data_IF_928203764676
#
_entry.id   IF_928203764676
#
_cell.length_a   1.000
_cell.length_b   1.000
_cell.length_c   1.000
_cell.angle_alpha   90.00
_cell.angle_beta   90.00
_cell.angle_gamma   90.00
#
_symmetry.space_group_name_H-M   'P 1'
#
loop_
_entity.id
_entity.type
_entity.pdbx_description
1 polymer ?
#
# COMPACT_ATOMS: atom_id res chain seq x y z
N UNK A 1 -31.33 -34.98 -55.50
CA UNK A 1 -31.79 -34.79 -54.30
C UNK A 1 -31.00 -34.46 -53.26
N UNK A 2 -30.67 -33.14 -53.14
CA UNK A 2 -30.10 -32.78 -51.95
C UNK A 2 -30.58 -32.96 -50.21
N UNK A 3 -29.86 -33.32 -49.34
CA UNK A 3 -30.26 -33.05 -48.11
C UNK A 3 -29.28 -33.02 -47.36
N UNK A 4 -28.91 -31.63 -47.08
CA UNK A 4 -28.03 -30.53 -46.11
C UNK A 4 -28.15 -31.02 -44.46
N UNK A 5 -27.49 -31.45 -43.95
CA UNK A 5 -27.25 -31.09 -42.49
C UNK A 5 -27.51 -30.28 -41.89
N UNK A 6 -28.33 -29.54 -40.66
CA UNK A 6 -28.50 -28.15 -40.15
C UNK A 6 -27.43 -27.98 -39.15
N UNK A 7 -27.12 -27.48 -39.32
CA UNK A 7 -26.25 -26.78 -37.83
C UNK A 7 -26.69 -25.66 -37.54
N UNK A 8 -27.14 -26.14 -36.34
CA UNK A 8 -27.99 -25.31 -35.32
C UNK A 8 -26.43 -23.88 -34.76
N UNK A 9 -26.78 -22.67 -35.38
CA UNK A 9 -25.42 -21.61 -35.00
C UNK A 9 -26.37 -21.03 -33.55
N UNK A 10 -25.98 -21.54 -32.41
CA UNK A 10 -26.41 -20.82 -31.32
C UNK A 10 -25.68 -18.89 -31.24
N UNK A 11 -26.57 -18.39 -32.09
CA UNK A 11 -26.00 -17.20 -32.22
C UNK A 11 -26.03 -16.81 -30.50
N UNK A 12 -25.28 -16.38 -29.73
CA UNK A 12 -25.39 -15.73 -28.20
C UNK A 12 -25.41 -14.09 -28.81
N UNK A 13 -26.69 -13.68 -28.55
CA UNK A 13 -27.07 -12.13 -28.79
C UNK A 13 -26.56 -11.68 -27.66
N UNK A 14 -25.20 -10.83 -27.67
CA UNK A 14 -25.39 -10.01 -26.45
C UNK A 14 -25.50 -8.92 -26.65
N UNK A 15 -26.87 -8.67 -25.52
CA UNK A 15 -27.72 -7.22 -25.52
C UNK A 15 -26.70 -6.04 -25.12
N UNK A 16 -26.39 -4.83 -25.77
CA UNK A 16 -26.22 -3.56 -25.38
C UNK A 16 -27.19 -3.32 -24.32
N UNK A 17 -26.14 -2.53 -23.15
CA UNK A 17 -26.73 -2.18 -22.13
C UNK A 17 -26.09 -0.69 -22.35
N UNK A 18 -27.07 0.36 -22.14
CA UNK A 18 -27.20 1.89 -21.43
C UNK A 18 -26.58 1.99 -20.29
N UNK A 19 -25.07 2.59 -20.15
CA UNK A 19 -24.87 2.86 -18.89
C UNK A 19 -24.60 4.50 -18.83
N UNK A 20 -25.26 5.12 -17.85
CA UNK A 20 -24.73 6.88 -17.77
C UNK A 20 -23.64 6.78 -17.00
N UNK A 21 -22.91 7.57 -17.33
CA UNK A 21 -21.54 8.19 -16.47
C UNK A 21 -21.72 9.53 -15.84
N UNK A 22 -21.20 9.62 -14.79
CA UNK A 22 -21.36 10.70 -14.11
C UNK A 22 -21.13 12.08 -14.90
N UNK A 23 -20.31 11.84 -16.35
CA UNK A 23 -20.48 13.20 -16.72
C UNK A 23 -21.98 13.11 -17.52
N UNK A 24 -23.03 12.62 -17.94
CA UNK A 24 -23.92 13.32 -18.26
C UNK A 24 -23.90 11.84 -19.48
N UNK A 25 -23.20 11.46 -20.36
CA UNK A 25 -23.07 10.82 -20.99
C UNK A 25 -23.88 9.65 -21.29
N UNK A 26 -24.38 9.16 -22.18
CA UNK A 26 -24.57 7.83 -22.36
C UNK A 26 -23.69 6.62 -22.65
N UNK A 27 -22.55 5.40 -22.32
CA UNK A 27 -22.14 4.81 -23.02
C UNK A 27 -22.70 3.53 -23.69
N UNK A 28 -23.09 3.00 -24.83
CA UNK A 28 -23.38 1.78 -25.16
C UNK A 28 -22.22 0.86 -24.61
N UNK A 29 -22.56 0.07 -23.51
CA UNK A 29 -21.66 -0.81 -23.50
C UNK A 29 -21.88 -2.37 -24.03
N UNK A 30 -20.98 -2.97 -25.01
CA UNK A 30 -21.62 -4.37 -25.30
C UNK A 30 -20.37 -5.18 -24.66
N UNK A 31 -20.63 -5.94 -23.85
CA UNK A 31 -19.90 -7.38 -23.11
C UNK A 31 -19.98 -8.48 -24.51
N UNK A 32 -18.77 -8.74 -24.84
CA UNK A 32 -19.06 -10.03 -25.11
C UNK A 32 -19.28 -11.36 -24.00
N UNK A 33 -19.95 -12.80 -24.09
CA UNK A 33 -19.55 -13.65 -23.16
C UNK A 33 -18.14 -14.39 -22.37
N UNK A 34 -17.26 -14.11 -23.06
CA UNK A 34 -15.90 -14.41 -22.54
C UNK A 34 -15.54 -12.43 -21.35
N UNK A 35 -15.97 -11.77 -22.23
CA UNK A 35 -15.64 -10.78 -21.03
C UNK A 35 -16.67 -10.83 -20.08
N UNK A 36 -17.73 -11.04 -19.97
CA UNK A 36 -18.90 -11.30 -18.66
C UNK A 36 -18.17 -12.12 -17.40
N UNK A 37 -17.71 -12.86 -18.33
CA UNK A 37 -16.80 -14.54 -17.68
C UNK A 37 -15.68 -14.04 -17.13
N UNK A 38 -14.80 -13.15 -17.30
CA UNK A 38 -13.65 -12.39 -17.25
C UNK A 38 -13.87 -11.89 -15.95
N UNK A 39 -14.85 -10.91 -15.84
CA UNK A 39 -15.28 -10.08 -14.54
C UNK A 39 -15.86 -11.16 -13.91
N UNK A 40 -16.49 -11.98 -14.10
CA UNK A 40 -16.92 -13.20 -12.89
C UNK A 40 -15.91 -13.53 -12.48
N UNK A 41 -14.96 -14.04 -13.30
CA UNK A 41 -14.14 -14.83 -12.75
C UNK A 41 -13.09 -14.03 -12.00
N UNK A 42 -12.67 -13.00 -12.25
CA UNK A 42 -12.15 -11.64 -11.55
C UNK A 42 -12.79 -11.64 -10.22
N UNK A 43 -13.99 -10.74 -9.91
CA UNK A 43 -14.53 -11.24 -9.18
C UNK A 43 -14.92 -11.93 -7.81
N UNK A 44 -14.72 -13.60 -8.05
CA UNK A 44 -14.96 -14.66 -7.39
C UNK A 44 -12.97 -14.72 -7.46
N UNK A 45 -12.29 -13.94 -8.05
CA UNK A 45 -10.94 -14.12 -7.26
C UNK A 45 -10.13 -13.14 -6.09
N UNK A 46 -11.51 -11.97 -6.30
CA UNK A 46 -11.14 -11.06 -4.98
C UNK A 46 -12.14 -11.46 -3.97
N UNK A 47 -12.89 -12.29 -4.45
CA UNK A 47 -13.96 -13.12 -2.79
C UNK A 47 -13.17 -13.98 -2.37
N UNK A 48 -12.17 -14.66 -3.04
CA UNK A 48 -11.63 -16.17 -2.91
C UNK A 48 -10.05 -15.57 -1.12
N UNK A 49 -9.55 -14.23 -1.58
CA UNK A 49 -8.26 -14.42 -0.95
C UNK A 49 -9.09 -13.20 0.12
N UNK A 50 -9.94 -13.85 1.34
CA UNK A 50 -9.83 -13.08 2.41
C UNK A 50 -9.32 -13.73 3.76
N UNK A 51 -8.79 -13.06 4.56
CA UNK A 51 -8.14 -13.23 5.68
C UNK A 51 -9.49 -12.94 7.01
N UNK A 52 -10.64 -13.78 7.29
CA UNK A 52 -11.35 -13.88 8.06
C UNK A 52 -10.79 -13.40 9.40
N UNK A 53 -9.67 -13.81 10.13
CA UNK A 53 -9.00 -14.33 11.22
C UNK A 53 -8.71 -12.74 11.35
N UNK A 54 -7.91 -12.14 10.67
CA UNK A 54 -7.16 -11.19 10.86
C UNK A 54 -8.19 -10.10 10.51
N UNK A 55 -9.11 -10.13 9.45
CA UNK A 55 -9.89 -8.93 9.02
C UNK A 55 -9.56 -8.52 7.37
N UNK A 56 -8.50 -8.93 6.97
CA UNK A 56 -7.75 -8.28 5.77
C UNK A 56 -7.97 -8.88 4.18
N UNK A 57 -8.40 -8.13 3.36
CA UNK A 57 -8.40 -8.27 2.03
C UNK A 57 -7.66 -7.76 1.05
N UNK A 58 -7.62 -8.67 0.02
CA UNK A 58 -6.94 -8.16 -1.10
C UNK A 58 -7.48 -6.87 -1.54
N UNK A 59 -6.93 -5.14 -2.24
CA UNK A 59 -7.56 -4.46 -2.26
C UNK A 59 -7.44 -4.59 -3.74
N UNK A 60 -8.20 -3.51 -4.11
CA UNK A 60 -8.45 -3.12 -5.68
C UNK A 60 -7.15 -2.87 -6.62
N UNK A 61 -6.32 -2.77 -5.86
CA UNK A 61 -4.94 -2.50 -6.58
C UNK A 61 -3.91 -3.78 -6.27
N UNK A 62 -3.63 -4.50 -7.16
CA UNK A 62 -2.33 -5.41 -7.38
C UNK A 62 -1.27 -5.15 -6.47
N UNK A 63 -1.10 -5.88 -5.25
CA UNK A 63 -0.06 -5.94 -4.22
C UNK A 63 -0.43 -5.41 -3.07
N UNK A 64 -2.11 -5.27 -2.79
CA UNK A 64 -2.32 -3.99 -1.53
C UNK A 64 -2.71 -5.30 -1.08
N UNK A 65 -3.02 -5.21 0.51
CA UNK A 65 -3.80 -5.66 1.37
C UNK A 65 -4.50 -4.84 2.37
N UNK A 66 -6.19 -4.38 2.31
CA UNK A 66 -6.63 -3.38 3.15
C UNK A 66 -7.19 -4.43 4.82
N UNK A 67 -7.61 -3.41 5.15
CA UNK A 67 -9.06 -4.20 6.11
C UNK A 67 -9.43 -2.78 6.45
N UNK A 68 -10.73 -2.83 6.61
CA UNK A 68 -11.39 -1.77 7.72
C UNK A 68 -11.61 -1.54 8.65
N UNK A 69 -11.29 -2.49 9.28
CA UNK A 69 -11.70 -2.34 10.89
C UNK A 69 -10.57 -3.24 11.62
N UNK A 70 -9.09 -2.64 11.26
CA UNK A 70 -7.99 -3.11 11.82
C UNK A 70 -7.73 -2.95 13.75
N UNK A 71 -8.21 -1.76 13.95
CA UNK A 71 -8.98 -1.78 15.19
C UNK A 71 -10.07 -2.12 15.41
N UNK A 72 -10.41 -1.80 16.96
CA UNK A 72 -11.51 -2.31 16.94
C UNK A 72 -12.06 -0.86 17.81
N UNK A 73 -13.20 -0.12 18.36
CA UNK A 73 -14.00 0.55 18.07
C UNK A 73 -13.16 1.42 19.18
N UNK A 74 -12.82 0.60 20.65
CA UNK A 74 -12.17 1.46 22.11
C UNK A 74 -10.86 1.44 21.66
N UNK A 75 -10.09 0.75 20.83
CA UNK A 75 -8.77 0.99 20.56
C UNK A 75 -8.56 2.03 19.58
N UNK A 76 -9.03 2.19 18.72
CA UNK A 76 -9.33 3.38 17.92
C UNK A 76 -9.24 4.89 18.89
N UNK A 77 -10.59 4.77 19.39
CA UNK A 77 -11.03 5.72 20.34
C UNK A 77 -9.96 6.43 20.92
N UNK A 78 -9.09 5.15 22.26
CA UNK A 78 -8.35 5.75 22.94
C UNK A 78 -7.14 6.19 22.18
N UNK A 79 -7.07 5.36 21.20
CA UNK A 79 -5.81 6.22 20.07
C UNK A 79 -5.87 7.46 19.70
N UNK A 80 -6.71 7.66 19.19
CA UNK A 80 -7.44 8.76 18.55
C UNK A 80 -7.30 9.99 19.31
N UNK A 81 -7.89 9.69 20.89
CA UNK A 81 -7.68 10.96 22.48
C UNK A 81 -6.45 11.25 22.40
N UNK A 82 -5.50 10.10 22.69
CA UNK A 82 -4.13 10.00 23.02
C UNK A 82 -3.42 11.19 21.96
N UNK A 83 -3.48 10.78 20.51
CA UNK A 83 -3.10 11.65 19.56
C UNK A 83 -3.58 13.04 19.88
N UNK A 84 -4.53 13.32 20.06
CA UNK A 84 -5.40 14.77 20.13
C UNK A 84 -4.69 15.59 21.33
N UNK A 85 -4.74 14.69 22.33
CA UNK A 85 -3.61 15.12 24.11
C UNK A 85 -2.42 15.26 23.52
N UNK A 86 -1.66 14.90 22.91
CA UNK A 86 -0.51 14.95 22.47
C UNK A 86 -0.08 15.91 21.52
N UNK A 87 -1.23 16.40 20.75
CA UNK A 87 -1.26 17.31 19.31
C UNK A 87 -1.37 18.84 20.42
N UNK A 88 -1.82 18.70 21.39
CA UNK A 88 -1.74 20.21 21.66
C UNK A 88 -0.98 20.63 22.53
N UNK A 89 0.55 19.75 23.10
CA UNK A 89 1.24 19.83 23.38
C UNK A 89 2.81 20.41 22.39
N UNK A 90 2.15 20.03 21.15
CA UNK A 90 3.14 20.47 20.21
C UNK A 90 3.20 21.57 19.76
N UNK A 91 4.61 22.31 19.49
CA UNK A 91 4.71 23.60 19.33
C UNK A 91 4.21 24.42 17.98
N UNK A 92 2.97 24.90 17.93
CA UNK A 92 2.53 25.54 16.29
C UNK A 92 3.47 25.29 15.14
N UNK A 93 4.94 25.71 15.24
CA UNK A 93 5.79 25.41 14.40
C UNK A 93 6.45 24.33 14.05
N UNK A 94 5.95 23.27 14.68
CA UNK A 94 6.51 21.59 15.00
C UNK A 94 5.13 20.85 14.07
N UNK A 95 3.86 21.40 14.70
CA UNK A 95 2.52 20.97 13.81
C UNK A 95 2.72 21.62 12.23
N UNK A 96 3.01 22.21 12.09
CA UNK A 96 2.61 22.77 10.79
C UNK A 96 4.01 22.68 9.76
N UNK A 97 3.99 21.97 8.57
CA UNK A 97 5.08 22.22 7.59
C UNK A 97 5.17 23.51 6.83
N UNK A 98 5.96 23.86 6.40
CA UNK A 98 5.81 25.79 5.77
C UNK A 98 5.26 25.33 4.34
N UNK A 99 4.10 26.05 3.91
CA UNK A 99 3.06 26.01 3.10
C UNK A 99 1.62 24.91 3.39
N UNK A 100 1.73 24.35 4.30
CA UNK A 100 0.60 23.55 4.15
C UNK A 100 0.37 24.02 5.93
N UNK A 101 -0.67 24.90 6.28
CA UNK A 101 -1.43 25.54 7.40
C UNK A 101 -2.50 24.80 7.59
N UNK A 102 -2.96 23.76 7.04
CA UNK A 102 -4.74 23.21 7.27
C UNK A 102 -4.14 21.56 7.45
N UNK A 103 -2.88 20.93 7.33
CA UNK A 103 -2.32 19.31 7.76
C UNK A 103 -1.64 19.87 8.75
N UNK A 104 -1.97 19.06 9.98
CA UNK A 104 -1.23 19.21 11.50
C UNK A 104 -0.52 17.75 11.39
N UNK A 105 0.69 17.61 11.32
CA UNK A 105 2.24 16.54 11.39
C UNK A 105 2.26 15.91 12.84
N UNK A 106 1.58 15.00 13.32
CA UNK A 106 1.78 14.52 14.87
C UNK A 106 3.21 13.82 14.74
N UNK A 107 3.35 12.76 13.68
CA UNK A 107 4.67 12.65 13.75
C UNK A 107 5.20 13.21 12.38
N UNK A 108 6.20 13.67 12.08
CA UNK A 108 7.06 14.51 11.77
C UNK A 108 8.53 13.86 11.08
N UNK A 109 9.06 12.65 10.25
CA UNK A 109 10.21 12.02 9.81
C UNK A 109 11.35 13.19 9.42
N UNK A 110 11.16 14.59 9.28
CA UNK A 110 11.89 15.09 8.82
C UNK A 110 12.90 15.80 10.15
N UNK A 111 12.01 16.24 11.38
CA UNK A 111 12.46 16.98 12.54
C UNK A 111 13.79 16.61 12.72
N UNK A 112 13.94 15.49 12.95
CA UNK A 112 15.32 15.21 13.64
C UNK A 112 15.96 14.18 12.64
N UNK A 113 16.38 14.68 11.39
CA UNK A 113 16.60 13.82 10.67
C UNK A 113 18.29 13.72 10.27
N UNK A 114 18.67 12.47 10.20
CA UNK A 114 20.50 11.91 10.09
C UNK A 114 20.57 12.93 8.59
N UNK A 115 21.79 13.73 9.34
CA UNK A 115 22.19 14.65 8.25
C UNK A 115 24.01 14.10 8.50
N UNK A 116 24.14 14.34 6.79
CA UNK A 116 25.35 13.27 6.96
C UNK A 116 27.25 14.21 7.19
N UNK A 117 27.80 13.78 7.15
CA UNK A 117 29.26 14.69 7.43
C UNK A 117 28.91 16.13 9.02
N UNK A 118 27.64 15.79 9.26
CA UNK A 118 26.83 16.73 10.83
C UNK A 118 26.76 15.74 11.73
N UNK A 119 25.64 15.09 11.98
CA UNK A 119 25.72 13.84 12.77
C UNK A 119 26.05 12.54 13.20
N UNK A 120 26.37 12.87 14.79
CA UNK A 120 27.62 11.74 15.00
C UNK A 120 26.29 10.67 15.07
N UNK A 121 27.03 9.21 14.93
CA UNK A 121 27.05 8.04 14.93
C UNK A 121 28.30 7.34 15.81
N UNK A 122 27.75 6.08 16.14
CA UNK A 122 28.51 5.52 16.83
C UNK A 122 29.52 4.66 16.28
N UNK A 123 31.10 4.74 16.30
CA UNK A 123 31.92 3.78 15.62
C UNK A 123 32.53 2.70 15.73
N UNK A 124 31.33 2.06 14.70
CA UNK A 124 31.51 0.39 14.69
C UNK A 124 33.28 0.03 14.75
N UNK A 125 34.07 0.58 14.16
CA UNK A 125 35.59 -0.01 14.30
C UNK A 125 35.85 1.14 15.49
N UNK A 126 35.33 1.10 16.02
CA UNK A 126 36.08 1.91 17.80
C UNK A 126 35.15 2.16 18.72
N UNK A 127 34.40 1.10 20.02
CA UNK A 127 33.75 1.52 20.55
C UNK A 127 33.89 2.81 21.26
N UNK A 128 32.96 3.19 22.06
CA UNK A 128 32.49 4.29 22.79
C UNK A 128 32.78 5.78 21.95
N UNK A 129 33.03 5.45 20.56
CA UNK A 129 33.74 6.95 19.86
C UNK A 129 32.24 7.43 19.02
N UNK A 130 32.25 8.79 19.28
CA UNK A 130 31.49 9.02 17.52
C UNK A 130 32.10 9.63 16.68
N UNK A 131 31.46 9.89 15.44
CA UNK A 131 32.38 10.52 14.55
C UNK A 131 30.74 10.63 13.48
N UNK A 132 31.01 11.36 12.85
CA UNK A 132 30.13 11.95 11.98
C UNK A 132 29.22 10.55 10.83
N UNK A 133 28.56 10.29 10.48
CA UNK A 133 27.80 9.59 9.74
C UNK A 133 28.14 10.34 7.97
N UNK A 134 28.62 9.06 7.46
CA UNK A 134 29.11 9.50 6.07
C UNK A 134 27.52 9.03 4.96
N UNK A 135 27.56 9.61 3.72
CA UNK A 135 26.62 9.11 2.90
C UNK A 135 26.86 7.94 2.61
N UNK A 136 26.22 6.69 2.27
CA UNK A 136 26.33 5.08 1.62
C UNK A 136 27.50 4.95 0.96
N UNK A 137 27.87 4.14 0.44
CA UNK A 137 28.75 3.66 -0.80
C UNK A 137 27.72 3.51 -1.71
N UNK A 138 27.07 4.11 -2.77
CA UNK A 138 26.26 3.56 -3.51
C UNK A 138 26.54 2.54 -4.73
N UNK A 139 27.62 1.86 -4.34
CA UNK A 139 28.51 1.50 -5.22
C UNK A 139 27.55 -0.31 -5.82
N UNK A 140 26.84 -0.41 -5.15
CA UNK A 140 26.17 -1.90 -5.30
C UNK A 140 24.58 -1.43 -5.26
N UNK A 141 24.28 -1.71 -6.66
CA UNK A 141 22.97 -1.79 -7.19
C UNK A 141 21.75 -0.44 -6.57
N UNK A 142 21.41 -0.05 -6.48
CA UNK A 142 20.71 1.06 -5.76
C UNK A 142 20.77 2.13 -6.85
N UNK A 143 19.65 2.87 -7.51
CA UNK A 143 19.87 3.71 -8.65
C UNK A 143 20.19 5.52 -7.26
N UNK A 144 21.22 5.77 -7.64
CA UNK A 144 20.72 7.43 -6.80
C UNK A 144 19.94 8.10 -6.72
N UNK A 145 19.14 8.05 -7.57
CA UNK A 145 17.99 8.87 -7.79
C UNK A 145 16.80 8.66 -6.34
N UNK A 146 16.90 7.48 -5.66
CA UNK A 146 16.10 7.25 -4.57
C UNK A 146 17.08 7.54 -3.33
N UNK A 147 18.35 8.12 -3.29
CA UNK A 147 18.61 7.91 -1.79
C UNK A 147 19.37 9.77 -1.75
N UNK A 148 18.93 10.66 -1.01
CA UNK A 148 19.54 11.82 -0.85
C UNK A 148 20.79 11.55 -0.40
N UNK A 149 21.92 12.33 -1.22
CA UNK A 149 22.73 12.73 -0.73
C UNK A 149 23.41 13.44 0.74
N UNK A 150 22.25 13.97 1.02
CA UNK A 150 22.17 14.93 2.34
C UNK A 150 21.99 14.85 4.06
N UNK A 151 20.63 14.12 3.35
CA UNK A 151 20.02 13.39 5.27
C UNK A 151 19.40 11.69 4.48
N UNK A 152 19.15 11.57 5.71
CA UNK A 152 18.37 10.20 5.78
C UNK A 152 17.34 10.53 6.70
N UNK A 153 15.95 10.26 6.48
CA UNK A 153 15.01 10.02 7.56
C UNK A 153 15.82 8.61 8.77
N UNK A 154 15.36 8.73 9.95
CA UNK A 154 15.42 7.81 10.71
C UNK A 154 14.54 6.91 11.30
N UNK A 155 14.23 5.85 10.64
CA UNK A 155 13.33 5.23 11.25
C UNK A 155 13.02 4.45 12.73
N UNK A 156 11.78 4.52 13.40
CA UNK A 156 11.56 3.62 14.31
C UNK A 156 11.46 2.46 14.20
N UNK A 157 12.75 1.56 14.58
CA UNK A 157 12.61 -0.01 14.72
C UNK A 157 11.51 -0.45 15.67
N UNK A 158 11.50 -1.71 15.24
CA UNK A 158 10.20 -2.32 15.65
C UNK A 158 10.73 -4.15 15.28
N UNK A 159 10.65 -4.51 16.87
CA UNK A 159 10.84 -5.85 17.27
C UNK A 159 9.52 -6.63 16.65
N UNK A 160 9.55 -7.89 15.60
CA UNK A 160 8.31 -8.40 15.69
C UNK A 160 8.47 -9.86 16.06
N UNK A 161 7.77 -10.31 17.63
CA UNK A 161 7.88 -11.26 17.91
C UNK A 161 6.93 -12.59 17.39
N UNK A 162 7.04 -13.71 17.84
CA UNK A 162 6.54 -15.37 16.92
C UNK A 162 5.13 -15.52 16.75
N UNK A 163 4.29 -14.44 17.79
CA UNK A 163 3.01 -14.11 17.99
C UNK A 163 2.12 -13.05 17.38
N UNK A 164 3.39 -12.30 16.46
CA UNK A 164 3.64 -11.31 15.75
C UNK A 164 3.14 -9.52 16.64
N UNK A 165 3.57 -10.03 17.91
CA UNK A 165 3.60 -8.82 18.64
C UNK A 165 4.69 -7.59 18.26
N UNK A 166 4.16 -6.51 18.11
CA UNK A 166 5.26 -5.49 17.81
C UNK A 166 5.58 -5.01 18.88
N UNK A 167 7.03 -4.60 19.34
CA UNK A 167 7.55 -3.66 20.06
C UNK A 167 8.82 -2.35 19.64
N UNK A 168 8.66 -1.66 19.88
CA UNK A 168 9.30 -0.64 19.77
C UNK A 168 10.74 -0.46 20.47
N UNK A 169 11.89 -0.47 19.61
CA UNK A 169 13.19 -0.81 19.78
C UNK A 169 14.09 0.60 20.10
N UNK A 170 13.41 1.72 19.35
CA UNK A 170 14.62 2.71 19.14
C UNK A 170 13.28 4.44 19.64
N UNK A 171 13.61 5.39 19.15
CA UNK A 171 12.35 6.54 19.28
C UNK A 171 11.53 6.89 17.87
N UNK A 172 10.45 7.01 18.57
CA UNK A 172 9.44 7.37 17.06
C UNK A 172 10.11 8.50 17.56
N UNK A 173 10.06 9.09 16.19
CA UNK A 173 10.88 10.69 16.19
C UNK A 173 9.57 11.67 16.26
N UNK A 174 9.86 12.75 16.85
CA UNK A 174 8.94 13.58 17.25
C UNK A 174 8.57 13.21 18.84
N UNK A 175 8.35 12.14 19.00
CA UNK A 175 7.55 11.37 19.81
C UNK A 175 8.44 11.25 21.64
N UNK A 176 8.21 11.70 22.34
CA UNK A 176 9.48 11.54 23.68
C UNK A 176 8.94 10.05 24.20
N UNK A 177 9.59 9.59 24.78
CA UNK A 177 9.21 7.86 25.46
C UNK A 177 8.37 8.20 27.01
N UNK A 178 8.02 9.28 27.31
CA UNK A 178 7.42 9.49 28.17
C UNK A 178 6.26 9.45 28.16
N UNK A 179 5.66 9.28 26.77
CA UNK A 179 3.99 9.13 26.27
C UNK A 179 4.07 7.82 25.82
N UNK A 180 4.44 6.95 26.67
CA UNK A 180 4.23 5.33 27.08
C UNK A 180 2.99 4.62 26.42
N UNK A 181 1.81 5.46 26.64
CA UNK A 181 0.44 5.15 26.13
C UNK A 181 0.52 5.05 24.63
N UNK A 182 1.18 6.04 23.97
CA UNK A 182 1.17 6.23 22.27
C UNK A 182 1.82 5.57 22.35
N UNK A 183 3.13 4.93 22.27
CA UNK A 183 3.94 3.83 22.17
C UNK A 183 3.17 2.31 22.29
N UNK A 184 2.47 2.20 23.14
CA UNK A 184 1.74 1.43 23.13
C UNK A 184 0.45 0.71 21.69
N UNK A 185 -0.03 1.83 22.03
CA UNK A 185 -1.22 1.85 20.46
C UNK A 185 -0.59 2.41 19.30
N UNK A 186 1.06 2.35 18.98
CA UNK A 186 1.56 2.33 17.90
C UNK A 186 2.02 0.99 17.71
N UNK A 187 2.46 0.07 19.22
CA UNK A 187 2.56 -1.30 19.35
C UNK A 187 1.63 -1.95 18.74
N UNK A 188 0.66 -1.92 19.37
CA UNK A 188 -0.72 -2.57 18.84
C UNK A 188 -1.02 -2.65 17.28
N UNK A 189 -0.88 -0.88 17.08
CA UNK A 189 -1.61 -1.09 15.73
C UNK A 189 -0.39 -1.37 14.71
N UNK A 190 0.59 -1.81 15.19
CA UNK A 190 1.48 -2.15 14.08
C UNK A 190 1.14 -3.83 14.40
N UNK A 191 1.25 -4.31 15.45
CA UNK A 191 0.98 -5.58 15.94
C UNK A 191 -0.08 -6.22 14.50
N UNK A 192 -1.18 -5.49 14.53
CA UNK A 192 -2.25 -5.84 13.80
C UNK A 192 -2.22 -5.57 12.27
N UNK A 193 -1.09 -4.77 11.91
CA UNK A 193 -0.97 -4.89 10.57
C UNK A 193 0.02 -5.90 9.69
N UNK A 194 1.00 -6.40 10.86
CA UNK A 194 1.46 -7.81 10.62
C UNK A 194 0.69 -8.70 9.29
N UNK A 195 -0.40 -9.55 9.81
CA UNK A 195 -0.99 -10.20 8.89
C UNK A 195 -0.97 -9.49 7.21
N UNK A 196 -0.87 -8.59 7.17
CA UNK A 196 -1.10 -7.50 5.72
C UNK A 196 -0.05 -7.72 4.79
N UNK A 197 1.26 -7.24 5.64
CA UNK A 197 2.51 -7.45 5.44
C UNK A 197 2.68 -8.73 5.17
N UNK A 198 2.90 -9.62 5.72
CA UNK A 198 3.05 -11.33 5.49
C UNK A 198 2.18 -11.59 3.93
N UNK A 199 1.18 -11.20 4.04
CA UNK A 199 0.48 -11.46 2.50
C UNK A 199 1.15 -10.95 1.44
N UNK A 200 1.39 -9.19 1.62
CA UNK A 200 1.85 -8.69 0.56
C UNK A 200 3.23 -9.22 0.14
N UNK A 201 4.12 -9.72 0.98
CA UNK A 201 5.56 -10.33 0.99
C UNK A 201 5.43 -10.93 0.21
N UNK A 202 4.02 -12.44 0.39
CA UNK A 202 4.03 -13.33 0.09
C UNK A 202 3.54 -13.50 -1.39
N UNK A 203 2.36 -12.06 -1.85
CA UNK A 203 2.01 -11.92 -3.39
C UNK A 203 3.32 -11.11 -3.98
N UNK A 204 4.13 -10.53 -3.36
CA UNK A 204 5.65 -10.46 -4.01
C UNK A 204 6.49 -11.69 -4.06
N UNK A 205 6.61 -12.56 -3.35
CA UNK A 205 7.34 -13.71 -3.55
C UNK A 205 7.65 -14.03 -5.14
N UNK A 206 8.49 -14.24 -5.48
CA UNK A 206 8.77 -14.93 -7.11
C UNK A 206 8.16 -16.31 -7.43
N UNK A 207 8.26 -17.09 -6.39
CA UNK A 207 7.92 -18.25 -6.33
C UNK A 207 6.39 -18.60 -6.04
N UNK A 208 5.79 -17.27 -5.60
CA UNK A 208 4.75 -17.87 -5.31
C UNK A 208 3.38 -18.42 -6.55
N UNK A 209 2.74 -19.66 -6.09
CA UNK A 209 2.36 -20.55 -7.02
C UNK A 209 1.03 -20.08 -7.48
N UNK A 210 0.06 -18.33 -6.56
CA UNK A 210 -0.75 -17.60 -6.83
C UNK A 210 -0.57 -16.59 -7.50
N UNK A 211 0.52 -16.40 -8.55
CA UNK A 211 0.52 -14.94 -9.00
C UNK A 211 -0.50 -14.16 -9.33
N UNK A 212 -1.13 -14.87 -10.64
CA UNK A 212 -2.30 -14.72 -11.31
C UNK A 212 -4.10 -14.56 -10.56
N UNK A 213 -4.84 -13.44 -10.77
CA UNK A 213 -6.19 -14.02 -10.07
C UNK A 213 -7.11 -14.50 -11.22
N UNK A 214 -6.76 -14.87 -11.90
CA UNK A 214 -7.39 -15.69 -13.28
C UNK A 214 -6.52 -16.67 -14.18
N UNK A 215 -6.66 -17.52 -14.30
CA UNK A 215 -6.11 -18.37 -14.62
C UNK A 215 -6.69 -18.32 -16.35
N UNK A 216 -6.09 -17.84 -17.32
CA UNK A 216 -6.22 -17.53 -19.04
C UNK A 216 -5.05 -17.37 -19.22
N UNK A 217 -4.93 -16.94 -20.88
CA UNK A 217 -3.84 -16.53 -21.80
C UNK A 217 -3.45 -15.23 -21.16
N UNK A 218 -2.70 -14.69 -20.10
CA UNK A 218 -2.35 -13.53 -19.93
C UNK A 218 -1.98 -12.38 -21.25
N UNK A 219 -2.19 -13.04 -22.08
CA UNK A 219 -1.41 -11.66 -23.47
C UNK A 219 -2.63 -11.24 -23.60
N UNK A 220 -2.03 -9.62 -23.22
CA UNK A 220 -2.74 -8.31 -23.64
C UNK A 220 -3.13 -8.83 -25.35
N UNK A 221 -2.67 -9.94 -26.21
CA UNK A 221 -2.89 -9.86 -27.38
C UNK A 221 -4.16 -10.33 -27.93
N UNK A 222 -5.10 -10.67 -27.12
CA UNK A 222 -6.28 -11.37 -27.05
C UNK A 222 -7.76 -10.22 -27.09
N UNK A 223 -7.18 -8.65 -26.36
CA UNK A 223 -8.32 -7.42 -25.93
C UNK A 223 -7.71 -6.77 -27.63
N UNK A 224 -9.14 -7.53 -28.43
CA UNK A 224 -9.58 -6.42 -29.30
C UNK A 224 -10.53 -5.02 -28.93
N UNK A 225 -10.01 -4.37 -28.45
CA UNK A 225 -10.11 -3.02 -27.64
C UNK A 225 -11.42 -2.72 -28.67
N UNK A 226 -12.85 -2.69 -28.50
CA UNK A 226 -13.71 -2.63 -29.83
C UNK A 226 -13.99 -1.11 -29.78
N UNK A 227 -13.26 -0.88 -30.78
CA UNK A 227 -13.75 0.65 -31.76
C UNK A 227 -13.88 1.81 -31.09
N UNK A 228 -12.73 2.80 -31.16
CA UNK A 228 -13.15 4.45 -30.83
C UNK A 228 -13.30 5.04 -29.35
N UNK A 229 -12.22 5.07 -28.64
CA UNK A 229 -11.28 6.65 -28.85
C UNK A 229 -10.41 6.74 -28.10
N UNK A 230 -9.14 7.12 -28.42
CA UNK A 230 -8.03 7.69 -27.63
C UNK A 230 -8.40 7.81 -25.98
N UNK A 231 -8.99 7.52 -25.25
CA UNK A 231 -8.72 8.16 -23.69
C UNK A 231 -7.45 7.26 -23.75
N UNK A 232 -6.08 8.14 -23.21
CA UNK A 232 -5.15 7.53 -22.45
C UNK A 232 -5.23 7.55 -21.08
N UNK A 233 -5.86 7.00 -20.73
CA UNK A 233 -5.36 6.81 -19.17
C UNK A 233 -3.88 6.63 -18.59
N UNK A 234 -2.81 6.91 -18.95
CA UNK A 234 -1.65 6.48 -18.23
C UNK A 234 -1.51 6.92 -16.77
N UNK A 235 -1.44 6.16 -15.97
CA UNK A 235 -1.69 5.82 -14.87
C UNK A 235 -0.08 5.52 -14.43
N UNK A 236 0.42 6.55 -14.50
CA UNK A 236 1.86 6.24 -13.90
C UNK A 236 1.29 6.25 -11.93
N UNK A 237 1.75 5.01 -11.71
CA UNK A 237 1.93 4.87 -10.28
C UNK A 237 3.25 5.34 -10.04
N UNK A 238 3.02 6.40 -9.23
CA UNK A 238 3.61 7.02 -8.14
C UNK A 238 3.76 6.21 -7.11
N UNK A 239 5.33 5.23 -7.32
CA UNK A 239 5.44 4.70 -6.06
C UNK A 239 6.27 5.96 -5.32
N UNK A 240 5.80 6.39 -4.11
CA UNK A 240 6.55 7.05 -3.22
C UNK A 240 6.09 6.08 -1.96
N UNK A 241 7.41 5.52 -1.88
CA UNK A 241 8.17 5.52 -0.46
C UNK A 241 8.70 6.37 0.51
#
# INVERSE_FOLDING_TARGET
MSRNPRSVGRRSSCRAMVVQAESGYNLRVLLTPNQAEYVLEELQGYASPRDVENNCQVSCFERIWESQAILDSSACASLNYQLSRFLETLPHKLAHREGDELTRHIIDPYLHPLIYGRTLAYNLAREGFLRPELVPDTTDSTSPDFLSQKFACLPCDFLISQDGTAKALSYINNLHPCYSTLYHHFEELLSKCVPMFEHVLTDLHADNPNKERIQGPSSSAEWEEAGASRFFVRLRGLLCV
#
